data_IF_280969409071
#
_entry.id   IF_280969409071
#
_cell.length_a   1.000
_cell.length_b   1.000
_cell.length_c   1.000
_cell.angle_alpha   90.00
_cell.angle_beta   90.00
_cell.angle_gamma   90.00
#
_symmetry.space_group_name_H-M   'P 1'
#
loop_
_entity.id
_entity.type
_entity.pdbx_description
1 polymer ?
#
# COMPACT_ATOMS: atom_id res chain seq x y z
N UNK A 1 -18.80 42.31 26.51
CA UNK A 1 -17.73 42.15 24.99
C UNK A 1 -16.27 41.33 25.22
N UNK A 2 -15.53 42.01 26.66
CA UNK A 2 -14.41 41.49 26.91
C UNK A 2 -14.68 39.64 27.00
N UNK A 3 -15.75 39.12 27.96
CA UNK A 3 -15.69 38.25 28.03
C UNK A 3 -16.43 37.47 26.94
N UNK A 4 -16.96 37.27 25.90
CA UNK A 4 -17.47 36.61 24.91
C UNK A 4 -16.34 36.44 23.80
N UNK A 5 -15.01 37.17 23.70
CA UNK A 5 -13.48 37.28 22.72
C UNK A 5 -12.74 36.43 23.83
N UNK A 6 -12.85 35.94 25.08
CA UNK A 6 -12.10 35.59 25.99
C UNK A 6 -12.28 34.04 25.59
N UNK A 7 -13.78 33.58 25.65
CA UNK A 7 -14.51 31.76 25.75
C UNK A 7 -14.17 31.73 23.88
N UNK A 8 -14.04 32.59 22.71
CA UNK A 8 -14.27 32.39 21.57
C UNK A 8 -12.56 31.95 21.14
N UNK A 9 -11.65 32.79 22.04
CA UNK A 9 -10.08 32.87 21.85
C UNK A 9 -9.62 31.02 22.26
N UNK A 10 -10.45 30.87 23.54
CA UNK A 10 -10.19 29.77 23.81
C UNK A 10 -10.74 28.12 23.49
N UNK A 11 -12.06 28.48 22.81
CA UNK A 11 -12.55 27.26 21.80
C UNK A 11 -11.67 27.50 20.58
N UNK A 12 -11.55 28.10 19.93
CA UNK A 12 -10.45 28.36 18.82
C UNK A 12 -8.75 27.57 19.31
N UNK A 13 -7.85 27.95 20.69
CA UNK A 13 -7.13 27.29 21.16
C UNK A 13 -7.45 26.03 20.58
N UNK A 14 -8.37 25.31 21.71
CA UNK A 14 -8.92 23.83 21.96
C UNK A 14 -9.29 23.25 20.43
N UNK A 15 -9.68 24.66 19.65
CA UNK A 15 -9.92 23.46 18.67
C UNK A 15 -8.44 23.03 17.75
N UNK A 16 -7.57 23.72 18.07
CA UNK A 16 -6.28 24.25 17.01
C UNK A 16 -5.81 23.06 17.51
N UNK A 17 -5.68 22.85 19.10
CA UNK A 17 -4.61 21.72 20.04
C UNK A 17 -5.28 20.41 19.46
N UNK A 18 -6.41 20.26 18.88
CA UNK A 18 -7.36 18.74 18.97
C UNK A 18 -6.97 18.74 17.84
N UNK A 19 -6.45 19.15 16.34
CA UNK A 19 -6.30 18.86 14.97
C UNK A 19 -5.03 19.19 14.76
N UNK A 20 -3.53 18.94 16.08
CA UNK A 20 -2.47 18.77 15.73
C UNK A 20 -2.18 17.38 16.35
N UNK A 21 -3.20 16.72 17.20
CA UNK A 21 -2.63 14.73 17.23
C UNK A 21 -3.02 14.73 15.82
N UNK A 22 -2.68 15.06 14.40
CA UNK A 22 -2.36 14.19 13.43
C UNK A 22 -1.10 13.17 14.55
N UNK A 23 -1.36 11.93 14.65
CA UNK A 23 -0.11 10.59 14.88
C UNK A 23 0.30 11.00 13.63
N UNK A 24 1.60 11.71 13.27
CA UNK A 24 2.58 11.67 12.57
C UNK A 24 2.92 10.19 12.60
N UNK A 25 2.20 9.34 11.55
CA UNK A 25 2.60 7.77 11.63
C UNK A 25 3.92 8.20 10.77
N UNK A 26 5.16 7.65 11.51
CA UNK A 26 6.17 7.70 10.97
C UNK A 26 6.47 7.03 9.42
N UNK A 27 6.31 7.83 8.56
CA UNK A 27 5.58 7.66 7.62
C UNK A 27 6.82 6.27 6.71
N UNK A 28 7.68 5.86 7.48
CA UNK A 28 8.44 4.60 6.97
C UNK A 28 7.94 3.36 8.02
N UNK A 29 7.04 3.42 9.17
CA UNK A 29 6.89 2.56 9.53
C UNK A 29 5.58 1.28 9.03
N UNK A 30 5.33 0.43 9.32
CA UNK A 30 4.10 -0.41 9.03
C UNK A 30 3.05 0.15 10.41
N UNK A 31 1.84 0.50 9.64
CA UNK A 31 0.58 0.49 10.80
C UNK A 31 -0.65 -0.11 9.88
N UNK A 32 -1.65 -0.08 11.17
CA UNK A 32 -2.37 -1.16 11.07
C UNK A 32 -3.68 0.07 10.75
N UNK A 33 -4.61 -0.55 9.50
CA UNK A 33 -5.72 -0.03 9.27
C UNK A 33 -7.30 -0.61 9.33
N UNK A 34 -8.10 -0.32 10.39
CA UNK A 34 -8.90 -1.17 10.36
C UNK A 34 -10.73 -0.87 9.56
N UNK A 35 -10.93 -1.71 8.53
CA UNK A 35 -12.34 -1.78 7.87
C UNK A 35 -13.92 -2.71 8.43
N UNK A 36 -14.56 -2.22 7.89
CA UNK A 36 -15.82 -2.63 8.70
C UNK A 36 -15.47 -4.68 8.75
N UNK A 37 -14.93 -5.20 7.34
CA UNK A 37 -15.28 -6.24 7.06
C UNK A 37 -13.89 -7.06 7.04
N UNK A 38 -12.50 -6.28 6.97
CA UNK A 38 -11.23 -6.34 6.87
C UNK A 38 -10.43 -5.70 7.71
N UNK A 39 -8.91 -5.75 8.25
CA UNK A 39 -7.99 -5.39 8.23
C UNK A 39 -6.92 -5.46 7.43
N UNK A 40 -6.75 -4.31 7.22
CA UNK A 40 -4.93 -4.28 6.14
C UNK A 40 -3.44 -3.63 7.67
N UNK A 41 -2.77 -4.73 7.00
CA UNK A 41 -1.40 -4.02 7.79
C UNK A 41 -0.94 -3.46 6.45
N UNK A 42 0.00 -1.85 6.64
CA UNK A 42 -0.02 -1.53 5.50
C UNK A 42 1.88 -0.33 5.75
N UNK A 43 2.47 -0.21 4.65
CA UNK A 43 3.54 0.28 4.58
C UNK A 43 3.82 1.31 3.58
N UNK A 44 4.40 2.67 3.12
CA UNK A 44 4.68 3.35 2.11
C UNK A 44 6.02 2.88 1.65
N UNK A 45 6.22 3.17 -0.04
CA UNK A 45 7.03 2.35 -0.52
C UNK A 45 8.62 3.25 -0.29
N UNK A 46 10.02 2.39 -0.42
CA UNK A 46 11.00 3.32 0.07
C UNK A 46 11.76 3.96 -0.95
N UNK A 47 11.36 3.55 -2.61
CA UNK A 47 11.52 4.31 -3.52
C UNK A 47 10.63 5.52 -3.68
N UNK A 48 9.42 5.03 -3.79
CA UNK A 48 8.29 6.50 -3.74
C UNK A 48 7.22 6.26 -2.63
N UNK A 49 7.10 6.78 -1.85
CA UNK A 49 6.18 7.13 -0.94
C UNK A 49 4.82 7.10 -1.07
N UNK A 50 4.66 7.58 -2.11
CA UNK A 50 2.94 7.43 -2.75
C UNK A 50 2.77 5.62 -2.83
N UNK A 51 3.61 4.99 -2.95
CA UNK A 51 3.30 3.44 -3.23
C UNK A 51 3.13 2.87 -2.06
N UNK A 52 2.16 2.10 -2.05
CA UNK A 52 2.00 1.23 -1.03
C UNK A 52 1.94 -0.23 -0.99
N UNK A 53 2.48 -0.90 0.32
CA UNK A 53 2.40 -2.60 0.09
C UNK A 53 1.31 -2.52 1.49
N UNK A 54 0.26 -3.61 0.84
CA UNK A 54 -1.06 -3.94 2.01
C UNK A 54 -0.80 -5.71 1.87
N UNK A 55 -0.58 -5.94 3.08
CA UNK A 55 -1.66 -7.42 3.52
C UNK A 55 -3.40 -6.84 3.71
N UNK A 56 -4.11 -7.88 3.51
CA UNK A 56 -5.09 -7.67 4.35
C UNK A 56 -6.03 -9.19 4.60
N UNK A 57 -6.78 -8.92 5.15
CA UNK A 57 -6.86 -10.15 6.33
C UNK A 57 -8.44 -9.35 5.99
N UNK A 58 -9.81 -10.90 6.02
CA UNK A 58 -11.16 -10.54 6.71
C UNK A 58 -11.27 -10.56 8.19
N UNK A 59 -12.15 -9.52 9.19
CA UNK A 59 -12.37 -10.43 10.22
C UNK A 59 -13.37 -11.09 10.10
N UNK A 60 -12.92 -12.04 11.39
CA UNK A 60 -13.50 -13.25 11.71
C UNK A 60 -13.14 -14.79 10.86
N UNK A 61 -12.11 -14.35 10.07
CA UNK A 61 -11.35 -14.82 9.18
C UNK A 61 -10.13 -14.73 8.78
N UNK A 62 -9.11 -15.06 10.04
CA UNK A 62 -7.79 -14.49 9.53
C UNK A 62 -6.84 -15.70 9.20
N UNK A 63 -7.59 -17.24 8.45
CA UNK A 63 -7.24 -18.00 7.94
C UNK A 63 -6.20 -17.88 7.01
N UNK A 64 -6.80 -16.84 6.09
CA UNK A 64 -6.27 -16.27 4.68
C UNK A 64 -6.03 -15.02 4.45
N UNK A 65 -5.06 -14.61 4.06
CA UNK A 65 -4.03 -13.60 3.87
C UNK A 65 -3.93 -12.75 2.49
N UNK A 66 -4.37 -11.92 1.60
CA UNK A 66 -3.90 -11.41 0.38
C UNK A 66 -2.71 -10.00 0.50
N UNK A 67 -2.11 -9.97 -0.68
CA UNK A 67 -1.48 -9.01 -0.86
C UNK A 67 -1.81 -7.59 -1.86
N UNK A 68 -2.16 -6.48 -1.81
CA UNK A 68 -2.24 -5.61 -2.76
C UNK A 68 -1.52 -4.27 -2.65
N UNK A 69 -1.33 -3.82 -3.70
CA UNK A 69 0.33 -3.20 -3.86
C UNK A 69 -0.76 -1.72 -4.65
N UNK A 70 -0.19 -0.73 -4.64
CA UNK A 70 -0.21 0.38 -5.28
C UNK A 70 1.10 1.23 -6.16
N UNK A 71 0.88 1.53 -7.35
CA UNK A 71 1.95 1.94 -8.06
C UNK A 71 1.34 3.36 -8.00
N UNK A 72 2.26 4.91 -7.93
CA UNK A 72 1.27 6.27 -8.25
C UNK A 72 2.64 6.39 -9.30
N UNK A 73 2.03 7.22 -10.72
CA UNK A 73 2.19 7.85 -11.40
C UNK A 73 1.80 8.96 -12.34
N UNK A 74 2.03 9.62 -12.86
CA UNK A 74 2.02 10.87 -13.80
C UNK A 74 2.18 10.82 -14.72
N UNK A 75 2.82 9.62 -15.70
CA UNK A 75 2.78 9.24 -17.12
C UNK A 75 1.45 9.03 -17.44
N UNK A 76 1.26 8.55 -18.81
CA UNK A 76 0.30 8.58 -19.79
C UNK A 76 -0.84 8.75 -19.28
N UNK A 77 -1.36 9.17 -18.30
CA UNK A 77 -2.80 9.85 -17.61
C UNK A 77 -3.82 9.57 -18.71
N UNK A 78 -3.78 9.82 -19.59
CA UNK A 78 -5.16 9.63 -21.22
C UNK A 78 -5.41 7.88 -21.35
N UNK A 79 -3.92 6.93 -20.83
CA UNK A 79 -3.82 5.39 -21.58
C UNK A 79 -4.57 4.72 -20.04
N UNK A 80 -3.74 5.43 -19.04
CA UNK A 80 -3.89 4.74 -18.03
C UNK A 80 -5.09 3.95 -17.13
N UNK A 81 -5.90 4.47 -17.42
CA UNK A 81 -7.67 3.73 -17.25
C UNK A 81 -7.60 2.57 -18.22
N UNK A 82 -6.69 2.34 -19.35
CA UNK A 82 -6.49 1.00 -20.28
C UNK A 82 -6.37 -0.04 -18.97
N UNK A 83 -5.41 -0.21 -17.97
CA UNK A 83 -5.03 -0.61 -17.44
C UNK A 83 -6.16 -1.43 -16.50
N UNK A 84 -7.28 -0.78 -16.47
CA UNK A 84 -8.40 -1.42 -15.47
C UNK A 84 -8.48 -3.06 -15.88
N UNK A 85 -9.13 -3.47 -14.68
CA UNK A 85 -9.10 -4.89 -15.02
C UNK A 85 -7.55 -6.09 -15.94
N UNK A 86 -6.85 -5.46 -15.91
CA UNK A 86 -5.79 -6.03 -16.56
C UNK A 86 -5.14 -6.67 -15.89
N UNK A 87 -4.30 -7.81 -16.47
CA UNK A 87 -3.53 -8.64 -15.40
C UNK A 87 -1.89 -8.19 -15.75
N UNK A 88 -0.71 -7.59 -14.80
CA UNK A 88 0.14 -7.31 -15.17
C UNK A 88 1.39 -8.42 -15.34
N UNK A 89 2.76 -8.62 -15.84
CA UNK A 89 3.45 -9.30 -15.02
C UNK A 89 4.42 -8.84 -13.87
N UNK A 90 4.89 -9.66 -13.07
CA UNK A 90 5.29 -9.06 -12.02
C UNK A 90 6.50 -10.11 -11.62
N UNK A 91 7.29 -9.38 -10.97
CA UNK A 91 8.78 -10.32 -10.31
C UNK A 91 8.52 -9.90 -8.74
N UNK A 92 8.78 -10.62 -7.84
CA UNK A 92 8.77 -10.83 -6.57
C UNK A 92 10.11 -11.16 -5.99
N UNK A 93 10.91 -9.93 -5.63
CA UNK A 93 12.07 -9.91 -4.78
C UNK A 93 13.14 -10.78 -6.03
N UNK A 94 13.52 -9.89 -7.54
CA UNK A 94 13.71 -10.72 -8.26
C UNK A 94 13.18 -11.90 -9.05
N UNK A 95 12.18 -12.56 -8.40
CA UNK A 95 12.29 -13.83 -9.17
C UNK A 95 10.46 -13.45 -9.51
N UNK A 96 10.58 -13.98 -11.38
CA UNK A 96 9.52 -13.97 -11.85
C UNK A 96 7.94 -14.87 -11.12
N UNK A 97 6.94 -14.67 -11.29
CA UNK A 97 5.30 -14.93 -10.52
C UNK A 97 4.79 -15.89 -11.91
N UNK A 98 4.16 -16.82 -11.75
CA UNK A 98 3.89 -17.43 -12.93
C UNK A 98 2.45 -17.12 -12.97
N UNK A 99 2.00 -16.79 -12.06
CA UNK A 99 0.72 -15.50 -12.42
C UNK A 99 0.98 -13.81 -11.86
N UNK A 100 0.29 -13.55 -13.45
CA UNK A 100 0.16 -11.91 -13.10
C UNK A 100 -0.87 -11.26 -11.94
N UNK A 101 -0.17 -9.56 -11.46
CA UNK A 101 -0.89 -9.24 -11.06
C UNK A 101 -2.14 -8.40 -11.31
N UNK A 102 -3.51 -9.09 -10.67
CA UNK A 102 -4.51 -7.72 -11.34
C UNK A 102 -4.40 -6.74 -10.67
N UNK A 103 -4.78 -5.92 -11.96
CA UNK A 103 -5.21 -4.44 -11.46
C UNK A 103 -7.06 -4.51 -11.54
N UNK A 104 -6.97 -4.04 -9.88
CA UNK A 104 -8.52 -3.75 -9.23
C UNK A 104 -8.98 -2.29 -9.15
N UNK A 105 -8.08 -1.40 -9.63
CA UNK A 105 -8.48 -0.35 -9.33
C UNK A 105 -7.25 0.92 -10.01
N UNK A 106 -7.92 1.76 -10.71
CA UNK A 106 -7.03 2.73 -11.53
C UNK A 106 -7.75 4.43 -11.28
N UNK A 107 -7.31 5.08 -10.42
CA UNK A 107 -8.37 5.99 -9.63
C UNK A 107 -7.04 7.47 -10.25
N UNK A 108 -7.93 8.59 -10.53
CA UNK A 108 -6.78 10.23 -10.90
C UNK A 108 -7.12 10.34 -9.02
N UNK A 109 -6.01 10.67 -8.52
CA UNK A 109 -6.17 11.22 -7.42
C UNK A 109 -6.02 12.80 -7.38
N UNK A 110 -5.13 13.69 -8.01
CA UNK A 110 -5.47 15.24 -8.48
C UNK A 110 -4.58 15.51 -9.45
N UNK A 111 -4.73 16.89 -10.12
CA UNK A 111 -4.33 17.01 -11.59
C UNK A 111 -3.81 15.90 -12.63
N UNK A 112 -2.47 15.49 -12.69
CA UNK A 112 -1.92 14.38 -13.50
C UNK A 112 -1.68 13.01 -12.58
N UNK A 113 -1.92 13.07 -11.23
CA UNK A 113 -0.95 11.65 -10.55
C UNK A 113 -2.20 11.02 -10.47
N UNK A 114 -2.16 9.69 -11.16
CA UNK A 114 -2.71 8.32 -10.51
C UNK A 114 -2.19 7.37 -9.87
N UNK A 115 -2.94 6.55 -9.20
CA UNK A 115 -2.73 5.32 -8.19
C UNK A 115 -3.11 4.67 -9.15
N UNK A 116 -2.25 3.36 -9.46
CA UNK A 116 -2.91 1.84 -10.45
C UNK A 116 -2.78 0.81 -8.67
N UNK A 117 -3.61 0.76 -8.33
CA UNK A 117 -3.84 -0.55 -7.24
C UNK A 117 -3.89 -2.41 -7.37
N UNK A 118 -3.27 -2.62 -7.39
CA UNK A 118 -3.08 -4.73 -8.24
C UNK A 118 -3.15 -5.34 -7.04
N UNK A 119 -3.97 -6.25 -7.59
CA UNK A 119 -3.94 -7.79 -6.38
C UNK A 119 -2.81 -8.37 -7.08
N UNK A 120 -1.75 -9.19 -6.17
CA UNK A 120 -0.84 -10.34 -6.02
C UNK A 120 -2.13 -11.69 -6.22
N UNK A 121 -1.36 -11.90 -6.99
CA UNK A 121 -2.10 -13.68 -7.47
C UNK A 121 -2.42 -14.69 -5.90
N UNK A 122 -3.57 -14.88 -6.04
CA UNK A 122 -3.90 -16.23 -4.80
C UNK A 122 -3.71 -15.25 -3.38
N UNK A 123 -4.74 -16.56 -2.90
CA UNK A 123 -4.74 -15.62 -0.95
C UNK A 123 -4.06 -16.97 -0.59
N UNK A 124 -3.26 -16.76 0.21
CA UNK A 124 -2.28 -17.95 1.08
C UNK A 124 -2.60 -18.01 2.39
N UNK A 125 -2.68 -19.07 3.02
CA UNK A 125 -2.61 -19.15 4.24
C UNK A 125 -2.01 -18.19 5.08
N UNK A 126 -2.47 -17.73 6.56
CA UNK A 126 -1.60 -16.80 7.47
C UNK A 126 -0.44 -17.19 7.90
N UNK A 127 0.00 -18.69 7.71
CA UNK A 127 0.80 -19.59 7.86
C UNK A 127 2.29 -19.71 6.80
N UNK A 128 1.30 -19.64 5.98
CA UNK A 128 2.56 -19.66 4.61
C UNK A 128 2.78 -18.37 4.20
N UNK A 129 2.17 -17.30 3.99
CA UNK A 129 2.63 -16.01 3.90
C UNK A 129 3.26 -15.45 5.06
N UNK A 130 3.43 -16.13 6.41
CA UNK A 130 4.67 -15.71 7.82
C UNK A 130 5.80 -16.65 7.35
N UNK A 131 5.56 -17.70 6.85
CA UNK A 131 6.65 -18.67 6.07
C UNK A 131 7.22 -17.67 4.87
N UNK A 132 6.40 -17.29 3.89
CA UNK A 132 7.54 -16.75 2.98
C UNK A 132 7.93 -15.17 3.09
N UNK A 133 7.51 -14.98 4.49
CA UNK A 133 7.95 -13.04 4.88
C UNK A 133 9.50 -13.57 5.67
N UNK A 134 8.80 -14.77 6.80
CA UNK A 134 10.61 -15.16 7.31
C UNK A 134 11.49 -15.57 6.58
N UNK A 135 11.37 -16.44 4.94
CA UNK A 135 12.24 -16.57 3.96
C UNK A 135 12.76 -15.15 3.32
N UNK A 136 11.82 -14.14 2.80
CA UNK A 136 12.55 -12.78 2.91
C UNK A 136 13.33 -11.77 3.61
N UNK A 137 12.72 -12.12 4.77
CA UNK A 137 13.68 -11.70 5.49
C UNK A 137 14.74 -11.25 5.80
N UNK A 138 15.41 -13.22 6.11
CA UNK A 138 16.45 -13.69 6.08
C UNK A 138 17.42 -13.93 4.74
N UNK A 139 16.59 -13.67 3.58
CA UNK A 139 17.39 -13.38 2.47
C UNK A 139 17.33 -11.63 2.50
N UNK A 140 16.90 -11.18 2.14
CA UNK A 140 17.28 -9.49 2.02
C UNK A 140 16.64 -8.52 2.75
N UNK A 141 15.53 -8.50 4.21
CA UNK A 141 15.13 -7.85 5.03
C UNK A 141 14.15 -6.77 3.60
N UNK A 142 13.34 -7.21 3.08
CA UNK A 142 12.26 -6.22 2.42
C UNK A 142 11.82 -7.15 0.92
N UNK A 143 10.38 -6.64 0.71
CA UNK A 143 9.34 -7.32 -0.09
C UNK A 143 9.63 -6.26 -1.05
N UNK A 144 10.24 -6.89 -2.30
CA UNK A 144 10.17 -6.07 -3.34
C UNK A 144 9.54 -6.76 -4.53
N UNK A 145 8.83 -5.74 -5.49
CA UNK A 145 7.74 -5.81 -6.54
C UNK A 145 8.46 -5.07 -7.71
N UNK A 146 8.82 -5.81 -8.95
CA UNK A 146 8.83 -5.10 -9.85
C UNK A 146 7.66 -5.30 -11.38
N UNK A 147 7.18 -4.47 -12.11
CA UNK A 147 6.53 -4.65 -12.87
C UNK A 147 7.37 -5.26 -14.18
N UNK A 148 6.93 -5.99 -15.08
CA UNK A 148 8.26 -6.40 -15.87
C UNK A 148 7.52 -6.45 -17.67
N UNK A 149 8.06 -5.94 -18.41
CA UNK A 149 7.44 -5.98 -19.88
C UNK A 149 7.27 -7.19 -20.27
N UNK A 150 6.19 -6.82 -21.22
CA UNK A 150 6.01 -8.27 -22.28
C UNK A 150 4.96 -8.40 -23.71
N UNK A 151 5.10 -8.69 -24.28
CA UNK A 151 4.40 -8.64 -25.77
C UNK A 151 3.07 -7.67 -25.71
N UNK A 152 3.20 -6.06 -26.10
CA UNK A 152 2.01 -5.20 -25.89
C UNK A 152 1.80 -4.79 -24.43
N UNK A 153 2.63 -4.82 -23.66
CA UNK A 153 2.85 -3.97 -22.13
C UNK A 153 4.51 -4.00 -22.12
N UNK A 154 4.38 -2.84 -21.89
CA UNK A 154 5.70 -2.08 -21.75
C UNK A 154 5.54 -0.77 -20.21
N UNK A 155 5.81 -1.85 -18.93
CA UNK A 155 5.51 -0.52 -17.60
C UNK A 155 6.18 0.48 -17.18
N UNK A 156 7.40 1.05 -18.13
CA UNK A 156 7.58 1.97 -18.59
C UNK A 156 6.99 3.53 -19.63
N UNK A 157 5.93 2.77 -20.10
CA UNK A 157 5.03 3.46 -20.77
C UNK A 157 3.77 3.98 -19.64
N UNK A 158 3.72 3.52 -18.88
CA UNK A 158 2.60 3.65 -17.70
C UNK A 158 3.12 4.37 -16.31
N UNK A 159 4.66 3.97 -16.26
CA UNK A 159 5.10 4.41 -14.44
C UNK A 159 6.32 5.13 -14.38
N UNK A 160 6.36 5.83 -13.79
CA UNK A 160 7.67 6.88 -13.92
C UNK A 160 8.73 6.08 -13.06
N UNK A 161 8.18 5.03 -11.60
CA UNK A 161 8.82 4.27 -11.30
C UNK A 161 7.80 2.80 -11.10
N UNK A 162 8.99 1.83 -11.83
CA UNK A 162 8.54 0.35 -12.02
C UNK A 162 8.66 -0.83 -11.13
N UNK A 163 9.50 -0.63 -10.31
CA UNK A 163 9.87 -1.26 -8.87
C UNK A 163 9.37 -0.52 -7.51
N UNK A 164 9.64 -1.03 -6.73
CA UNK A 164 9.72 -1.09 -5.22
C UNK A 164 9.42 -2.11 -4.15
N UNK A 165 10.49 -1.21 -3.00
CA UNK A 165 10.92 -1.92 -2.30
C UNK A 165 9.83 -1.59 -0.70
N UNK A 166 9.81 -2.45 -0.10
CA UNK A 166 9.04 -2.18 1.60
C UNK A 166 10.23 -3.28 2.42
N UNK A 167 10.86 -2.44 3.69
CA UNK A 167 11.42 -2.97 4.99
C UNK A 167 10.60 -3.55 5.32
N UNK A 168 11.10 -5.04 6.03
CA UNK A 168 9.79 -6.15 6.10
C UNK A 168 10.35 -5.98 7.89
N UNK A 169 10.59 -5.28 8.33
CA UNK A 169 11.27 -4.68 9.80
C UNK A 169 9.85 -3.84 11.03
N UNK A 170 9.32 -5.27 11.87
CA UNK A 170 8.48 -5.06 12.52
C UNK A 170 7.04 -5.19 11.59
N UNK A 171 6.84 -5.93 10.89
CA UNK A 171 5.85 -6.27 9.91
C UNK A 171 5.08 -7.70 10.77
N UNK A 172 5.78 -8.64 11.40
CA UNK A 172 5.38 -9.35 12.00
C UNK A 172 4.34 -9.20 13.30
N UNK A 173 5.07 -8.31 14.30
CA UNK A 173 4.64 -7.67 15.06
C UNK A 173 3.29 -6.59 14.77
N UNK A 174 2.92 -5.87 13.74
CA UNK A 174 1.33 -5.54 13.44
C UNK A 174 1.12 -6.57 12.67
N UNK A 175 0.99 -7.11 12.27
CA UNK A 175 0.09 -8.67 11.27
C UNK A 175 -0.41 -9.30 12.57
N UNK A 176 0.49 -9.92 13.89
CA UNK A 176 0.01 -9.86 14.97
C UNK A 176 -1.14 -8.60 15.68
N UNK A 177 -0.89 -7.91 15.91
CA UNK A 177 -1.47 -6.40 15.83
C UNK A 177 -3.28 -6.79 15.46
N UNK A 178 -2.91 -6.54 13.98
CA UNK A 178 -4.63 -6.80 13.13
C UNK A 178 -5.16 -8.09 13.49
N UNK A 179 -4.64 -9.23 14.23
CA UNK A 179 -5.69 -10.44 14.18
C UNK A 179 -6.30 -10.19 15.38
#
# INVERSE_FOLDING_TARGET
MRQILLILSVHLFLFLVLFTYHVQADEDQWYVEEFDTFVVTAKNGEVTHGDKLRFFMNKGDCSRMGILFSFTTMKNHKNIQSLQDKTLPIKINGHQVDDAAKVILVQNLFRDMNIVMMQAPGLKSVKDMINAMMAWYEDKNFFGIELVSEPGFDPQDYFDITDNNWKLDHLPEKIIEAQ
#
